data_IF_918706714668
#
_entry.id   IF_918706714668
#
_cell.length_a   1.000
_cell.length_b   1.000
_cell.length_c   1.000
_cell.angle_alpha   90.00
_cell.angle_beta   90.00
_cell.angle_gamma   90.00
#
_symmetry.space_group_name_H-M   'P 1'
#
loop_
_entity.id
_entity.type
_entity.pdbx_description
1 polymer ?
#
# COMPACT_ATOMS: atom_id res chain seq x y z
N UNK A 1 14.30 41.80 -69.92
CA UNK A 1 15.06 40.80 -68.75
C UNK A 1 15.16 41.13 -67.53
N UNK A 2 13.46 41.18 -67.25
CA UNK A 2 13.44 41.37 -65.45
C UNK A 2 12.21 40.15 -65.23
N UNK A 3 12.54 39.94 -63.80
CA UNK A 3 11.38 39.72 -62.92
C UNK A 3 11.36 37.57 -62.74
N UNK A 4 12.66 36.84 -62.81
CA UNK A 4 12.77 35.39 -62.31
C UNK A 4 13.52 35.15 -60.68
N UNK A 5 14.51 35.76 -60.23
CA UNK A 5 14.69 36.17 -59.32
C UNK A 5 13.77 36.03 -57.79
N UNK A 6 12.61 36.46 -57.49
CA UNK A 6 11.51 36.41 -56.70
C UNK A 6 10.79 35.25 -55.96
N UNK A 7 10.23 34.76 -56.84
CA UNK A 7 9.77 33.79 -56.33
C UNK A 7 10.69 32.52 -55.74
N UNK A 8 11.69 32.10 -56.78
CA UNK A 8 12.87 30.99 -55.90
C UNK A 8 13.25 31.51 -54.38
N UNK A 9 13.14 32.78 -54.27
CA UNK A 9 13.58 33.46 -52.88
C UNK A 9 12.59 32.86 -51.66
N UNK A 10 11.22 33.10 -51.89
CA UNK A 10 9.98 32.98 -51.18
C UNK A 10 9.98 31.16 -51.16
N UNK A 11 10.21 30.66 -52.25
CA UNK A 11 9.98 28.80 -51.96
C UNK A 11 11.37 28.38 -51.00
N UNK A 12 12.22 28.77 -51.00
CA UNK A 12 13.71 28.69 -50.30
C UNK A 12 13.17 28.69 -48.88
N UNK A 13 13.02 30.18 -48.46
CA UNK A 13 12.51 30.87 -47.38
C UNK A 13 11.07 29.63 -46.79
N UNK A 14 10.10 29.18 -47.58
CA UNK A 14 9.00 28.39 -46.98
C UNK A 14 9.41 26.53 -46.71
N UNK A 15 10.63 26.43 -47.58
CA UNK A 15 11.28 25.30 -47.10
C UNK A 15 12.44 25.29 -46.15
N UNK A 16 12.67 26.04 -45.55
CA UNK A 16 13.29 26.45 -44.17
C UNK A 16 12.28 26.27 -42.70
N UNK A 17 11.29 26.90 -42.98
CA UNK A 17 10.36 26.97 -42.28
C UNK A 17 9.47 25.25 -42.01
N UNK A 18 9.31 24.24 -42.47
CA UNK A 18 9.41 22.95 -42.30
C UNK A 18 10.58 21.75 -41.88
N UNK A 19 11.62 22.40 -41.36
CA UNK A 19 12.51 21.82 -40.27
C UNK A 19 12.66 21.61 -39.12
N UNK A 20 11.58 22.77 -38.65
CA UNK A 20 12.01 22.61 -37.35
C UNK A 20 10.10 21.47 -36.71
N UNK A 21 10.99 20.44 -37.06
CA UNK A 21 10.44 18.88 -36.64
C UNK A 21 10.57 18.93 -34.93
N UNK A 22 9.34 19.34 -34.28
CA UNK A 22 8.76 19.79 -33.02
C UNK A 22 9.61 18.46 -33.23
N UNK A 23 10.61 17.76 -32.23
CA UNK A 23 11.18 16.29 -31.95
C UNK A 23 10.65 16.48 -29.93
N UNK A 24 9.90 14.84 -30.07
CA UNK A 24 9.49 14.54 -29.62
C UNK A 24 10.10 14.75 -27.51
N UNK A 25 9.56 15.68 -26.80
CA UNK A 25 10.22 15.99 -25.55
C UNK A 25 10.86 14.46 -24.46
N UNK A 26 12.31 13.94 -24.71
CA UNK A 26 12.26 12.26 -24.32
C UNK A 26 13.30 12.56 -23.14
N UNK A 27 13.03 11.31 -22.40
CA UNK A 27 13.81 11.07 -21.29
C UNK A 27 15.16 10.26 -21.83
N UNK A 28 16.03 9.87 -20.20
CA UNK A 28 17.08 8.91 -21.28
C UNK A 28 17.25 8.37 -19.81
N UNK A 29 17.72 7.04 -20.01
CA UNK A 29 17.92 5.91 -18.73
C UNK A 29 19.02 5.16 -18.98
N UNK A 30 20.35 5.58 -18.58
CA UNK A 30 21.57 4.76 -19.27
C UNK A 30 22.42 4.42 -18.04
N UNK A 31 23.68 3.52 -18.21
CA UNK A 31 24.37 3.05 -17.11
C UNK A 31 24.92 1.82 -17.58
N UNK A 32 25.98 1.83 -16.48
CA UNK A 32 26.68 -0.04 -16.51
C UNK A 32 26.58 -0.77 -15.54
N UNK A 33 26.39 -2.01 -15.90
CA UNK A 33 26.26 -2.95 -14.39
C UNK A 33 27.16 -3.98 -14.54
N UNK A 34 28.02 -3.90 -13.51
CA UNK A 34 29.12 -4.95 -13.66
C UNK A 34 28.76 -6.53 -13.44
N UNK A 35 29.23 -7.27 -13.93
CA UNK A 35 28.99 -8.65 -13.35
C UNK A 35 28.08 -9.35 -14.45
N UNK A 36 27.18 -8.71 -14.89
CA UNK A 36 25.66 -8.92 -15.86
C UNK A 36 25.67 -9.40 -17.32
N UNK A 37 26.98 -10.35 -17.52
CA UNK A 37 27.47 -10.23 -19.07
C UNK A 37 26.01 -11.55 -19.36
N UNK A 38 25.47 -11.29 -20.34
CA UNK A 38 24.74 -12.20 -20.93
C UNK A 38 23.23 -12.19 -20.54
N UNK A 39 23.13 -11.75 -19.79
CA UNK A 39 21.51 -11.49 -18.49
C UNK A 39 21.04 -10.38 -19.62
N UNK A 40 19.66 -10.47 -19.22
CA UNK A 40 18.60 -9.25 -19.97
C UNK A 40 18.33 -8.43 -19.01
N UNK A 41 18.43 -7.14 -19.05
CA UNK A 41 18.05 -6.10 -18.56
C UNK A 41 16.52 -5.64 -18.88
N UNK A 42 15.45 -5.54 -18.25
CA UNK A 42 14.43 -4.87 -18.63
C UNK A 42 14.18 -3.47 -18.48
N UNK A 43 13.01 -2.75 -18.73
CA UNK A 43 12.98 -1.40 -18.28
C UNK A 43 11.43 -1.35 -18.41
N UNK A 44 10.96 -0.80 -17.36
CA UNK A 44 9.54 -1.07 -17.30
C UNK A 44 8.58 0.24 -16.49
N UNK A 45 7.63 0.64 -16.61
CA UNK A 45 7.10 1.40 -16.21
C UNK A 45 5.85 0.37 -15.01
N UNK A 46 5.57 1.59 -14.31
CA UNK A 46 5.29 1.00 -12.82
C UNK A 46 3.63 1.83 -12.85
N UNK A 47 2.82 1.36 -13.43
CA UNK A 47 1.75 2.07 -13.28
C UNK A 47 0.84 1.64 -11.69
N UNK A 48 -0.35 1.85 -11.91
CA UNK A 48 -0.80 1.47 -9.93
C UNK A 48 -1.18 0.54 -9.41
N UNK A 49 -1.72 -0.10 -10.90
CA UNK A 49 -1.99 -1.16 -10.74
C UNK A 49 -1.84 -2.59 -12.05
N UNK A 50 -0.59 -2.40 -12.07
CA UNK A 50 0.10 -2.69 -13.73
C UNK A 50 1.54 -2.58 -13.90
N UNK A 51 2.33 -3.49 -14.08
CA UNK A 51 4.10 -2.88 -14.23
C UNK A 51 3.65 -3.70 -16.31
N UNK A 52 4.69 -2.43 -17.05
CA UNK A 52 4.62 -2.73 -18.35
C UNK A 52 5.94 -2.87 -18.92
N UNK A 53 6.67 -3.63 -19.31
CA UNK A 53 7.79 -3.89 -20.03
C UNK A 53 7.48 -2.77 -21.43
N UNK A 54 8.78 -1.62 -21.06
CA UNK A 54 8.71 -0.44 -22.47
C UNK A 54 9.70 -1.30 -23.47
N UNK A 55 10.71 -1.93 -23.02
CA UNK A 55 12.07 -1.64 -23.59
C UNK A 55 13.07 -3.07 -22.97
N UNK A 56 13.78 -3.57 -23.84
CA UNK A 56 14.44 -4.51 -22.85
C UNK A 56 15.62 -4.59 -23.76
N UNK A 57 17.53 -4.93 -22.97
CA UNK A 57 18.72 -4.95 -23.60
C UNK A 57 19.41 -6.57 -23.15
N UNK A 58 20.38 -7.38 -24.08
CA UNK A 58 20.90 -8.53 -23.60
C UNK A 58 22.27 -7.91 -23.42
N UNK A 59 22.77 -7.60 -21.98
CA UNK A 59 23.65 -6.58 -21.45
C UNK A 59 25.14 -7.64 -22.03
N UNK A 60 26.07 -6.72 -22.46
CA UNK A 60 27.47 -7.54 -22.81
C UNK A 60 28.36 -7.68 -21.60
N UNK A 61 29.81 -8.00 -21.49
CA UNK A 61 30.70 -8.33 -21.21
C UNK A 61 30.43 -6.27 -20.44
N UNK A 62 30.65 -5.36 -21.22
CA UNK A 62 30.80 -3.72 -20.67
C UNK A 62 29.49 -3.87 -19.87
N UNK A 63 28.91 -4.01 -19.72
CA UNK A 63 27.25 -4.12 -19.03
C UNK A 63 26.66 -2.90 -19.57
N UNK A 64 26.92 -2.18 -20.27
CA UNK A 64 26.40 -0.88 -20.51
C UNK A 64 24.91 -1.40 -20.93
N UNK A 65 23.80 0.02 -20.93
CA UNK A 65 22.75 0.11 -21.56
C UNK A 65 22.36 1.30 -21.31
N UNK A 66 21.51 1.94 -22.53
CA UNK A 66 20.41 2.92 -22.67
C UNK A 66 19.14 2.58 -23.35
N UNK A 67 17.81 3.22 -22.32
CA UNK A 67 16.83 3.81 -22.51
C UNK A 67 16.46 4.82 -23.12
N UNK A 68 15.95 5.25 -24.17
CA UNK A 68 15.13 6.59 -24.45
C UNK A 68 13.27 6.33 -24.31
N UNK A 69 12.82 7.12 -23.79
CA UNK A 69 11.55 7.27 -24.29
C UNK A 69 11.11 8.79 -24.10
N UNK A 70 9.69 8.58 -24.63
CA UNK A 70 8.73 9.67 -24.46
C UNK A 70 8.50 10.28 -23.32
N UNK A 71 8.61 11.80 -23.01
CA UNK A 71 8.35 12.06 -21.71
C UNK A 71 6.52 11.81 -21.02
N UNK A 72 6.46 11.61 -19.44
CA UNK A 72 5.94 11.17 -19.47
C UNK A 72 4.77 12.90 -19.38
N UNK A 73 3.36 12.55 -19.30
CA UNK A 73 2.41 14.09 -19.18
C UNK A 73 2.76 13.91 -17.87
N UNK A 74 2.34 13.59 -16.79
CA UNK A 74 2.69 13.37 -15.50
C UNK A 74 3.93 12.77 -15.01
N UNK A 75 4.62 13.20 -13.70
CA UNK A 75 5.57 12.65 -13.08
C UNK A 75 5.27 11.01 -12.68
N UNK A 76 5.88 10.02 -13.44
CA UNK A 76 5.72 8.67 -13.14
C UNK A 76 6.73 7.79 -12.98
N UNK A 77 6.59 6.24 -12.42
CA UNK A 77 7.28 5.46 -12.28
C UNK A 77 7.68 4.37 -12.96
N UNK A 78 9.06 4.22 -12.75
CA UNK A 78 10.21 3.33 -13.41
C UNK A 78 10.96 2.58 -12.51
N UNK A 79 10.65 1.01 -13.59
CA UNK A 79 12.09 0.42 -12.66
C UNK A 79 13.08 -0.12 -14.10
N UNK A 80 14.04 -0.28 -13.24
CA UNK A 80 15.49 -1.31 -14.22
C UNK A 80 15.18 -2.64 -14.07
N UNK A 81 14.79 -3.52 -14.21
CA UNK A 81 14.76 -4.99 -13.39
C UNK A 81 15.82 -5.90 -14.57
N UNK A 82 16.44 -6.75 -13.72
CA UNK A 82 17.68 -7.98 -14.01
C UNK A 82 17.12 -8.88 -13.00
N UNK A 83 17.10 -10.10 -13.05
CA UNK A 83 16.42 -11.28 -13.06
C UNK A 83 15.49 -10.75 -12.07
N UNK A 84 15.89 -11.27 -10.56
CA UNK A 84 14.83 -10.53 -9.50
C UNK A 84 15.17 -9.42 -8.53
N UNK A 85 16.06 -8.81 -9.48
CA UNK A 85 16.17 -7.30 -8.55
C UNK A 85 15.94 -6.69 -9.50
N UNK A 86 15.14 -5.16 -8.53
CA UNK A 86 14.77 -4.20 -9.46
C UNK A 86 15.02 -3.00 -9.12
N UNK A 87 15.96 -1.80 -9.56
CA UNK A 87 15.93 -0.88 -9.13
C UNK A 87 14.52 0.82 -9.42
N UNK A 88 14.30 0.18 -8.45
CA UNK A 88 12.77 2.03 -8.40
C UNK A 88 13.32 3.28 -8.67
N UNK A 89 12.32 3.81 -9.76
CA UNK A 89 13.04 5.45 -10.09
C UNK A 89 11.53 6.21 -10.43
N UNK A 90 11.93 7.55 -10.53
CA UNK A 90 10.75 7.87 -10.82
C UNK A 90 11.36 9.08 -12.06
N UNK A 91 10.39 9.31 -13.31
CA UNK A 91 10.78 10.72 -14.28
C UNK A 91 9.69 11.45 -14.24
N UNK A 92 9.88 13.18 -13.70
CA UNK A 92 9.32 14.23 -13.52
C UNK A 92 9.12 14.88 -15.13
N UNK A 93 9.92 14.78 -16.19
CA UNK A 93 10.13 15.37 -17.12
C UNK A 93 10.95 14.84 -18.18
N UNK A 94 12.25 15.73 -18.59
CA UNK A 94 13.42 15.16 -19.91
C UNK A 94 14.59 14.54 -19.26
N UNK A 95 14.86 14.19 -17.90
CA UNK A 95 15.85 14.48 -17.38
C UNK A 95 16.82 12.91 -17.46
N UNK A 96 18.71 13.20 -17.37
CA UNK A 96 19.09 12.01 -18.21
C UNK A 96 19.33 11.22 -16.62
N UNK A 97 19.01 10.39 -16.13
CA UNK A 97 19.24 9.32 -15.49
C UNK A 97 20.64 8.34 -15.78
N UNK A 98 21.46 8.37 -14.91
CA UNK A 98 22.99 7.47 -15.14
C UNK A 98 22.64 6.88 -13.77
N UNK A 99 23.01 5.44 -14.32
CA UNK A 99 22.98 4.05 -12.89
C UNK A 99 24.44 3.80 -13.69
N UNK A 100 24.87 3.30 -11.72
CA UNK A 100 26.04 2.54 -11.94
C UNK A 100 25.82 0.93 -10.92
N UNK A 101 26.08 -0.30 -11.20
CA UNK A 101 25.23 -1.14 -10.23
C UNK A 101 26.28 -2.40 -10.63
N UNK A 102 26.34 -3.15 -9.58
CA UNK A 102 26.73 -4.50 -9.77
C UNK A 102 25.96 -5.65 -9.73
N UNK A 103 25.56 -6.69 -10.39
CA UNK A 103 24.56 -7.75 -10.57
C UNK A 103 24.24 -8.48 -9.71
N UNK A 104 25.29 -8.97 -8.94
CA UNK A 104 25.56 -9.79 -7.49
C UNK A 104 24.40 -8.49 -6.34
N UNK A 105 24.52 -7.32 -6.41
CA UNK A 105 23.96 -6.54 -5.50
C UNK A 105 22.89 -5.54 -6.16
N UNK A 106 22.67 -5.79 -7.18
CA UNK A 106 21.48 -4.83 -7.95
C UNK A 106 20.64 -3.86 -7.63
N UNK A 107 19.78 -4.38 -6.24
CA UNK A 107 18.83 -3.52 -6.10
C UNK A 107 19.42 -2.70 -4.83
N UNK A 108 20.65 -2.77 -4.33
CA UNK A 108 21.01 -2.46 -2.67
C UNK A 108 22.12 -1.70 -2.59
N UNK A 109 23.38 -1.74 -3.84
CA UNK A 109 24.51 -1.36 -4.26
C UNK A 109 24.70 -0.81 -5.40
N UNK A 110 23.46 0.05 -5.32
CA UNK A 110 23.94 1.25 -7.09
C UNK A 110 23.57 2.88 -6.66
N UNK A 111 24.16 3.38 -7.77
CA UNK A 111 24.36 4.81 -7.56
C UNK A 111 23.88 5.20 -8.79
N UNK A 112 22.51 6.37 -8.66
CA UNK A 112 21.96 7.05 -9.69
C UNK A 112 22.10 8.93 -9.52
N UNK A 113 22.59 9.08 -10.91
CA UNK A 113 22.48 10.38 -11.28
C UNK A 113 21.24 11.01 -11.51
N UNK A 114 21.74 12.55 -12.03
CA UNK A 114 20.68 13.31 -12.19
C UNK A 114 19.56 13.57 -12.07
N UNK A 115 19.00 13.05 -11.51
CA UNK A 115 17.62 13.38 -10.56
C UNK A 115 17.43 13.12 -8.72
N UNK A 116 17.40 14.45 -8.14
CA UNK A 116 17.05 14.24 -7.01
C UNK A 116 15.95 13.60 -6.65
N UNK A 117 14.97 13.07 -6.74
CA UNK A 117 13.43 12.53 -6.98
C UNK A 117 14.52 10.38 -6.90
N UNK A 118 15.18 10.45 -7.89
CA UNK A 118 15.58 9.42 -7.67
C UNK A 118 16.64 8.75 -6.92
N UNK A 119 17.52 9.73 -6.48
CA UNK A 119 18.32 9.64 -5.17
C UNK A 119 17.69 9.48 -3.91
N UNK A 120 16.39 10.66 -3.83
CA UNK A 120 15.44 10.03 -2.43
C UNK A 120 14.79 8.81 -2.76
N UNK A 121 14.22 8.08 -4.02
CA UNK A 121 13.70 7.44 -3.73
C UNK A 121 14.12 5.75 -3.40
N UNK A 122 15.69 5.88 -3.80
CA UNK A 122 16.98 5.11 -3.18
C UNK A 122 16.87 5.33 -2.13
N UNK A 123 17.17 6.26 -1.32
CA UNK A 123 17.18 6.10 -0.06
C UNK A 123 16.21 5.95 0.66
N UNK A 124 14.82 5.75 0.36
CA UNK A 124 13.26 5.32 0.84
C UNK A 124 13.64 3.85 0.79
N UNK A 125 13.82 3.43 -0.50
CA UNK A 125 13.90 2.11 -0.72
C UNK A 125 15.38 1.33 0.33
N UNK A 126 16.26 1.36 0.50
CA UNK A 126 17.41 1.08 1.49
C UNK A 126 16.48 1.13 2.47
N UNK A 127 15.94 2.32 3.33
CA UNK A 127 15.35 1.76 4.53
C UNK A 127 14.10 1.26 4.56
N UNK A 128 13.61 0.93 3.24
CA UNK A 128 12.11 -0.11 3.41
C UNK A 128 13.13 -1.37 3.56
N UNK A 129 14.09 -1.92 2.89
CA UNK A 129 14.88 -2.94 3.02
C UNK A 129 15.43 -3.01 4.21
N UNK A 130 16.17 -2.49 4.96
CA UNK A 130 16.92 -2.41 6.51
C UNK A 130 15.63 -2.64 7.12
N UNK A 131 14.40 -2.46 7.45
CA UNK A 131 13.18 -3.03 7.78
C UNK A 131 12.89 -3.90 7.65
N UNK A 132 12.57 -4.41 6.67
CA UNK A 132 12.26 -5.85 6.43
C UNK A 132 13.21 -6.87 6.60
N UNK A 133 14.20 -6.29 6.60
CA UNK A 133 15.69 -7.77 7.06
C UNK A 133 15.49 -7.58 8.55
N UNK A 134 14.85 -6.36 9.47
CA UNK A 134 15.26 -6.22 11.03
C UNK A 134 13.78 -6.93 11.39
N UNK A 135 12.86 -7.21 10.85
CA UNK A 135 11.56 -8.22 11.06
C UNK A 135 11.77 -8.63 10.69
N UNK A 136 12.49 -9.36 9.45
CA UNK A 136 13.10 -11.02 9.25
C UNK A 136 13.11 -11.30 10.25
N UNK A 137 14.40 -10.80 10.59
CA UNK A 137 15.13 -11.51 11.92
C UNK A 137 14.15 -11.14 13.46
N UNK A 138 13.67 -10.45 13.73
CA UNK A 138 12.30 -10.53 14.68
C UNK A 138 11.99 -11.57 14.58
N UNK A 139 11.12 -12.09 13.38
CA UNK A 139 9.64 -13.63 13.12
C UNK A 139 10.79 -14.65 13.27
N UNK A 140 12.17 -14.76 12.94
CA UNK A 140 12.93 -15.97 13.44
C UNK A 140 13.39 -16.04 15.09
N UNK A 141 13.63 -14.83 15.38
CA UNK A 141 13.82 -15.14 17.04
C UNK A 141 12.34 -15.35 17.99
N UNK A 142 11.38 -15.20 17.44
CA UNK A 142 9.70 -15.67 17.87
C UNK A 142 9.53 -16.88 17.91
N UNK A 143 9.77 -17.44 16.40
CA UNK A 143 9.46 -18.80 16.09
C UNK A 143 10.49 -19.75 16.37
N UNK A 144 11.28 -19.02 16.87
CA UNK A 144 12.18 -19.79 17.75
C UNK A 144 12.41 -20.13 19.43
N UNK A 145 11.20 -19.18 19.63
CA UNK A 145 10.82 -18.97 21.06
C UNK A 145 11.84 -17.97 21.78
N UNK A 146 12.70 -17.26 20.59
CA UNK A 146 14.18 -16.32 21.70
C UNK A 146 13.52 -15.78 22.50
N UNK A 147 12.33 -14.87 21.86
CA UNK A 147 11.53 -13.38 22.68
C UNK A 147 9.96 -14.05 22.16
N UNK A 148 9.45 -13.46 23.69
CA UNK A 148 7.89 -13.29 23.68
C UNK A 148 7.11 -12.64 22.45
N UNK A 149 5.66 -13.11 22.74
CA UNK A 149 5.19 -12.22 21.45
C UNK A 149 5.29 -10.77 21.88
N UNK A 150 4.58 -10.19 22.93
CA UNK A 150 5.16 -8.94 23.64
C UNK A 150 6.19 -7.56 22.89
N UNK A 151 7.07 -8.66 23.60
CA UNK A 151 9.08 -7.74 23.12
C UNK A 151 8.70 -7.85 21.19
N UNK A 152 8.30 -9.05 20.74
CA UNK A 152 8.23 -9.26 19.10
C UNK A 152 7.35 -7.88 18.55
N UNK A 153 6.17 -7.93 19.13
CA UNK A 153 4.80 -6.86 19.07
C UNK A 153 5.77 -5.36 18.70
N UNK A 154 6.28 -4.91 20.08
CA UNK A 154 7.04 -3.55 20.71
C UNK A 154 8.02 -3.75 19.39
N UNK A 155 8.68 -4.54 19.35
CA UNK A 155 10.11 -4.12 17.99
C UNK A 155 9.48 -3.82 16.52
N UNK A 156 8.51 -4.87 16.38
CA UNK A 156 7.94 -4.26 14.92
C UNK A 156 7.52 -3.23 15.01
N UNK A 157 6.77 -2.72 15.87
CA UNK A 157 6.40 -1.09 15.96
C UNK A 157 7.25 -0.30 15.80
N UNK A 158 8.56 -0.38 16.80
CA UNK A 158 10.06 0.38 16.99
C UNK A 158 10.37 0.52 15.32
N UNK A 159 10.70 -0.76 14.39
CA UNK A 159 11.09 -0.58 13.15
C UNK A 159 10.35 -0.27 12.45
N UNK A 160 8.79 -0.24 12.36
CA UNK A 160 8.48 0.75 11.20
C UNK A 160 7.94 1.94 11.60
N UNK A 161 8.02 2.09 13.20
CA UNK A 161 8.36 3.75 13.47
C UNK A 161 9.78 4.47 12.33
N UNK A 162 10.63 3.74 12.51
CA UNK A 162 12.35 4.06 12.58
C UNK A 162 11.97 4.42 10.67
N UNK A 163 11.30 3.72 9.90
CA UNK A 163 10.94 3.84 8.64
C UNK A 163 10.22 5.10 8.47
N UNK A 164 9.17 5.28 9.05
CA UNK A 164 8.02 6.23 9.58
C UNK A 164 8.82 7.65 9.61
N UNK A 165 9.73 7.68 10.05
CA UNK A 165 10.84 8.76 10.42
C UNK A 165 11.93 9.06 9.26
N UNK A 166 12.02 8.19 8.44
CA UNK A 166 12.75 8.33 7.13
C UNK A 166 11.70 8.81 6.37
N UNK A 167 10.40 8.41 5.65
CA UNK A 167 9.52 8.68 4.91
C UNK A 167 8.83 10.03 5.05
N UNK A 168 8.84 10.75 6.22
CA UNK A 168 8.17 11.72 6.75
C UNK A 168 8.79 12.97 6.17
N UNK A 169 10.69 12.89 6.17
CA UNK A 169 11.43 13.96 5.64
C UNK A 169 10.82 14.11 4.03
N UNK A 170 10.34 13.56 3.31
CA UNK A 170 10.47 13.56 2.18
C UNK A 170 8.61 13.87 2.05
N UNK A 171 7.80 12.92 2.33
CA UNK A 171 6.27 13.55 2.78
C UNK A 171 6.14 14.89 2.90
N UNK A 172 6.64 15.64 4.13
CA UNK A 172 6.35 16.68 4.28
C UNK A 172 7.36 18.06 4.14
N UNK A 173 8.54 17.40 3.22
CA UNK A 173 9.53 18.42 3.19
C UNK A 173 9.40 18.64 1.97
N UNK A 174 8.65 18.38 0.34
CA UNK A 174 8.39 18.28 -0.39
C UNK A 174 6.76 17.54 -0.68
N UNK A 175 6.03 17.41 -0.24
CA UNK A 175 4.34 16.70 -0.44
C UNK A 175 4.29 16.50 -2.14
N UNK A 176 4.72 17.26 -3.13
CA UNK A 176 4.50 17.60 -4.67
C UNK A 176 5.17 16.23 -5.18
N UNK A 177 6.34 16.02 -4.70
CA UNK A 177 7.07 14.95 -5.08
C UNK A 177 7.33 13.23 -5.59
N UNK A 178 7.70 12.74 -6.56
CA UNK A 178 7.51 11.32 -6.52
C UNK A 178 8.26 11.06 -5.52
N UNK A 179 9.54 10.98 -4.92
CA UNK A 179 9.50 10.57 -3.90
C UNK A 179 8.76 10.73 -2.77
N UNK A 180 8.21 11.61 -2.12
CA UNK A 180 7.22 11.32 -1.20
C UNK A 180 6.05 10.56 -1.51
N UNK A 181 5.25 10.47 -2.87
CA UNK A 181 4.32 9.43 -3.17
C UNK A 181 5.04 8.36 -2.95
N UNK A 182 5.99 7.86 -3.14
CA UNK A 182 7.01 6.99 -3.04
C UNK A 182 7.11 6.24 -1.69
N UNK A 183 7.05 7.18 -0.97
CA UNK A 183 7.51 6.77 0.59
C UNK A 183 6.34 6.39 1.21
N UNK A 184 5.50 6.80 1.03
CA UNK A 184 4.07 6.88 1.45
C UNK A 184 3.48 4.89 0.99
N UNK A 185 4.25 5.32 0.00
CA UNK A 185 3.12 3.54 -0.02
C UNK A 185 4.29 2.11 0.10
N UNK A 186 5.06 2.30 0.66
CA UNK A 186 5.78 1.47 0.50
C UNK A 186 5.32 0.29 1.88
N UNK A 187 5.45 -1.14 1.64
CA UNK A 187 5.22 -2.03 2.52
C UNK A 187 6.11 -2.94 3.01
N UNK A 188 5.45 -3.69 4.39
CA UNK A 188 6.21 -4.97 4.36
C UNK A 188 5.12 -6.09 4.06
N UNK A 189 5.03 -7.17 4.18
CA UNK A 189 4.60 -8.19 4.20
C UNK A 189 2.59 -7.80 3.31
N UNK A 190 3.29 -7.31 2.31
CA UNK A 190 1.68 -6.47 1.72
C UNK A 190 0.98 -5.29 2.76
N UNK A 191 1.28 -5.07 4.03
CA UNK A 191 0.51 -3.71 4.58
C UNK A 191 1.61 -2.77 4.54
N UNK A 192 0.98 -1.61 4.52
CA UNK A 192 1.38 -0.29 4.02
C UNK A 192 2.23 0.13 5.85
N UNK A 193 3.57 0.81 5.47
CA UNK A 193 3.98 1.24 7.04
C UNK A 193 2.98 2.90 7.48
N UNK A 194 2.50 3.49 6.42
CA UNK A 194 1.36 4.43 6.86
C UNK A 194 0.19 3.78 6.96
N UNK A 195 -0.48 3.39 8.26
CA UNK A 195 -2.10 3.13 8.35
C UNK A 195 -2.78 4.51 7.88
N UNK A 196 -3.60 4.08 7.06
CA UNK A 196 -4.67 5.28 6.24
C UNK A 196 -6.02 5.12 7.65
N UNK A 197 -6.33 3.77 8.87
CA UNK A 197 -7.31 4.64 9.17
C UNK A 197 -6.04 4.97 10.72
N UNK A 198 -5.34 5.03 11.17
CA UNK A 198 -4.49 5.49 12.33
C UNK A 198 -4.77 7.37 11.89
N UNK A 199 -5.12 8.08 12.94
CA UNK A 199 -4.94 9.34 12.78
C UNK A 199 -4.38 10.43 12.23
N UNK A 200 -2.66 9.85 13.08
CA UNK A 200 -1.40 10.42 12.74
C UNK A 200 -1.01 10.06 11.75
N UNK A 201 -0.84 8.84 10.79
CA UNK A 201 -0.53 8.30 9.58
C UNK A 201 -1.30 9.15 8.58
N UNK A 202 -2.74 9.12 8.70
CA UNK A 202 -3.32 9.82 7.91
C UNK A 202 -3.34 11.23 7.05
N UNK A 203 -2.94 12.32 8.49
CA UNK A 203 -2.30 13.37 8.35
C UNK A 203 -1.13 13.46 6.89
N UNK A 204 -0.15 12.11 6.46
CA UNK A 204 0.58 11.78 5.60
C UNK A 204 0.24 12.04 4.40
N UNK A 205 -1.16 11.15 4.14
CA UNK A 205 -2.12 10.83 3.10
C UNK A 205 -2.28 12.19 2.53
N UNK A 206 -3.09 12.83 3.28
CA UNK A 206 -3.28 14.35 3.44
C UNK A 206 -2.60 15.46 2.70
N UNK A 207 -1.60 15.25 3.38
CA UNK A 207 -0.42 16.58 2.72
C UNK A 207 0.14 15.74 1.40
N UNK A 208 0.29 14.71 1.07
CA UNK A 208 0.81 14.24 -0.55
C UNK A 208 -0.89 14.43 -1.21
N UNK A 209 -1.64 14.00 -0.89
CA UNK A 209 -3.05 14.07 -1.77
C UNK A 209 -3.28 15.89 -2.09
N UNK A 210 -3.39 16.41 -1.18
CA UNK A 210 -3.33 17.92 -1.31
C UNK A 210 -2.54 18.54 -2.31
N UNK A 211 -0.92 17.92 -2.34
CA UNK A 211 0.09 19.03 -2.99
C UNK A 211 -0.51 17.80 -4.66
N UNK A 212 -0.55 16.63 -4.60
CA UNK A 212 -0.74 16.01 -6.06
C UNK A 212 -2.06 16.91 -6.53
N UNK A 213 -3.18 16.91 -5.94
CA UNK A 213 -4.44 17.35 -6.35
C UNK A 213 -4.32 18.94 -6.95
N UNK A 214 -2.94 19.46 -6.22
CA UNK A 214 -2.91 21.23 -6.59
C UNK A 214 -1.85 20.62 -8.28
N UNK A 215 -1.12 20.32 -8.35
CA UNK A 215 -0.06 20.47 -9.19
C UNK A 215 -0.04 19.15 -10.09
N UNK A 216 -1.10 18.47 -9.92
CA UNK A 216 -1.51 17.19 -10.88
C UNK A 216 -2.27 17.16 -10.97
N UNK A 217 -3.49 17.53 -11.22
CA UNK A 217 -5.22 17.51 -10.97
C UNK A 217 -5.53 16.11 -12.06
N UNK A 218 -5.28 16.40 -13.04
CA UNK A 218 -5.44 15.34 -13.92
C UNK A 218 -5.08 13.48 -13.97
N UNK A 219 -3.98 13.92 -13.16
CA UNK A 219 -3.05 12.79 -13.00
C UNK A 219 -4.09 11.77 -12.50
N UNK A 220 -3.94 10.04 -12.82
CA UNK A 220 -4.71 9.03 -11.80
C UNK A 220 -4.06 8.80 -10.41
N UNK A 221 -2.35 9.37 -10.24
CA UNK A 221 -1.92 9.16 -8.94
C UNK A 221 -2.75 9.95 -8.02
N UNK A 222 -2.87 11.35 -8.51
CA UNK A 222 -4.06 12.43 -7.63
C UNK A 222 -5.12 12.07 -7.30
N UNK A 223 -5.78 11.06 -8.52
CA UNK A 223 -7.30 10.62 -8.32
C UNK A 223 -7.12 9.44 -6.98
N UNK A 224 -5.84 8.63 -7.41
CA UNK A 224 -6.00 7.50 -6.26
C UNK A 224 -5.66 8.14 -4.67
N UNK A 225 -4.63 9.06 -4.65
CA UNK A 225 -4.25 9.62 -3.17
C UNK A 225 -5.64 10.84 -2.91
N UNK A 226 -6.20 11.18 -3.50
CA UNK A 226 -7.90 11.96 -3.06
C UNK A 226 -8.77 11.18 -2.77
N UNK A 227 -8.82 9.84 -3.02
CA UNK A 227 -9.58 9.16 -2.96
C UNK A 227 -9.11 8.14 -1.41
N UNK A 228 -8.23 7.65 -1.21
CA UNK A 228 -7.57 7.42 -0.08
C UNK A 228 -7.76 8.37 1.18
N UNK A 229 -7.10 9.50 0.61
CA UNK A 229 -7.13 10.59 1.63
C UNK A 229 -8.76 10.86 2.10
N UNK A 230 -9.62 10.96 1.34
CA UNK A 230 -11.02 10.67 1.90
C UNK A 230 -11.92 9.74 2.38
N UNK A 231 -11.41 8.51 2.20
CA UNK A 231 -11.72 7.12 3.14
C UNK A 231 -10.94 7.70 4.30
N UNK A 232 -9.95 7.41 4.63
CA UNK A 232 -8.99 8.01 5.83
C UNK A 232 -9.60 8.81 6.67
N UNK A 233 -10.18 10.40 6.15
CA UNK A 233 -11.27 10.99 7.29
C UNK A 233 -12.25 10.75 7.41
N UNK A 234 -13.29 9.81 6.38
CA UNK A 234 -13.97 9.17 6.66
C UNK A 234 -14.56 8.42 7.93
N UNK A 235 -13.06 7.36 7.43
CA UNK A 235 -13.08 6.27 9.08
C UNK A 235 -12.50 6.76 10.02
N UNK A 236 -11.81 8.22 10.84
CA UNK A 236 -11.15 8.66 11.43
C UNK A 236 -12.72 9.23 12.24
N UNK A 237 -13.36 9.89 11.45
CA UNK A 237 -14.50 10.40 12.05
C UNK A 237 -15.60 9.34 12.49
N UNK A 238 -15.84 8.59 11.26
CA UNK A 238 -16.47 7.50 12.35
C UNK A 238 -16.26 6.81 13.38
N UNK A 239 -14.91 6.98 13.66
CA UNK A 239 -14.30 6.24 15.21
C UNK A 239 -14.45 7.14 16.30
N UNK A 240 -14.29 8.77 15.70
CA UNK A 240 -14.35 9.52 16.62
C UNK A 240 -16.27 9.89 17.28
N UNK A 241 -16.95 9.58 16.23
CA UNK A 241 -18.38 9.44 16.47
C UNK A 241 -18.72 8.17 17.44
N UNK A 242 -18.10 7.25 17.26
CA UNK A 242 -18.12 6.28 18.43
C UNK A 242 -17.86 6.45 19.77
N UNK A 243 -17.18 6.74 19.89
CA UNK A 243 -16.54 7.61 21.52
C UNK A 243 -17.79 8.21 21.82
N UNK A 244 -18.94 8.02 22.73
CA UNK A 244 -19.68 8.36 23.21
C UNK A 244 -19.14 9.82 24.44
N UNK A 245 -19.26 10.78 24.06
CA UNK A 245 -19.75 11.76 25.30
C UNK A 245 -19.81 11.06 26.24
N UNK A 246 -19.44 11.37 27.27
CA UNK A 246 -19.73 10.74 28.58
C UNK A 246 -21.03 11.32 29.26
N UNK A 247 -21.67 9.86 28.76
CA UNK A 247 -22.97 9.71 29.47
C UNK A 247 -22.78 8.91 30.05
N UNK A 248 -22.66 8.58 31.22
CA UNK A 248 -23.01 7.49 32.46
C UNK A 248 -22.34 5.95 32.33
N UNK A 249 -21.25 5.72 32.16
CA UNK A 249 -20.91 4.78 32.03
C UNK A 249 -20.71 3.50 33.45
N UNK A 250 -22.10 3.21 33.15
CA UNK A 250 -22.70 2.19 34.73
C UNK A 250 -21.23 1.18 34.11
N UNK A 251 -20.32 0.79 35.28
CA UNK A 251 -19.19 0.04 35.57
C UNK A 251 -18.71 -1.18 34.44
N UNK A 252 -19.14 -0.85 33.13
CA UNK A 252 -18.86 -1.79 32.45
C UNK A 252 -17.66 -1.62 31.65
N UNK A 253 -16.33 -2.11 32.06
CA UNK A 253 -15.56 -1.95 31.59
C UNK A 253 -15.36 -2.24 29.67
N UNK A 254 -16.26 -2.53 28.68
CA UNK A 254 -16.19 -2.63 27.40
C UNK A 254 -17.34 -1.87 26.69
N UNK A 255 -17.38 -2.05 25.60
CA UNK A 255 -18.44 -1.57 24.84
C UNK A 255 -19.44 -2.66 24.39
N UNK A 256 -20.67 -2.63 24.83
CA UNK A 256 -21.42 -3.87 24.45
C UNK A 256 -22.18 -3.64 22.72
N UNK A 257 -21.54 -5.10 22.60
CA UNK A 257 -22.29 -5.23 21.29
C UNK A 257 -23.32 -5.84 21.23
N UNK A 258 -24.30 -5.31 20.29
CA UNK A 258 -25.95 -6.72 20.71
C UNK A 258 -26.21 -6.38 19.04
N UNK A 259 -26.31 -8.00 19.11
CA UNK A 259 -26.41 -8.27 17.38
C UNK A 259 -26.83 -9.64 17.19
N UNK A 260 -28.03 -9.87 15.62
CA UNK A 260 -28.91 -10.44 15.60
C UNK A 260 -28.13 -11.88 15.21
N UNK A 261 -29.11 -12.69 16.22
CA UNK A 261 -28.05 -14.68 15.93
C UNK A 261 -29.37 -15.51 14.66
N UNK A 262 -29.07 -16.35 14.28
CA UNK A 262 -29.37 -17.36 13.49
C UNK A 262 -30.99 -17.08 13.70
N UNK A 263 -31.75 -17.49 14.79
CA UNK A 263 -32.85 -16.93 14.92
C UNK A 263 -33.72 -15.86 14.63
N UNK A 264 -32.75 -14.40 14.68
CA UNK A 264 -32.96 -13.22 14.42
C UNK A 264 -33.13 -12.60 15.46
N UNK A 265 -32.60 -12.91 16.68
CA UNK A 265 -32.99 -12.41 18.36
C UNK A 265 -31.87 -11.45 18.03
N UNK A 266 -32.01 -10.46 18.91
CA UNK A 266 -30.67 -9.81 19.79
C UNK A 266 -30.19 -10.32 20.84
N UNK A 267 -28.49 -10.43 20.47
CA UNK A 267 -27.90 -10.81 21.48
C UNK A 267 -26.87 -10.10 21.87
N UNK A 268 -27.21 -9.57 23.05
CA UNK A 268 -25.70 -8.77 23.50
C UNK A 268 -24.50 -9.46 24.05
N UNK A 269 -23.57 -8.69 24.07
CA UNK A 269 -22.19 -9.04 24.95
C UNK A 269 -22.26 -9.04 26.45
N UNK A 270 -22.75 -7.92 26.86
CA UNK A 270 -23.26 -8.35 27.92
C UNK A 270 -24.09 -9.21 28.82
N UNK A 271 -25.06 -9.74 27.71
CA UNK A 271 -25.78 -10.40 28.67
C UNK A 271 -25.39 -11.90 28.82
N UNK A 272 -24.02 -12.53 27.72
CA UNK A 272 -23.41 -13.19 28.29
C UNK A 272 -22.08 -13.34 28.85
N UNK A 273 -21.75 -12.02 29.18
CA UNK A 273 -20.79 -11.69 29.95
C UNK A 273 -20.50 -12.12 31.54
N UNK A 274 -22.07 -11.96 32.28
CA UNK A 274 -21.94 -12.06 33.50
C UNK A 274 -21.53 -13.13 34.22
N UNK A 275 -20.50 -12.68 35.06
CA UNK A 275 -19.73 -14.08 35.90
C UNK A 275 -19.10 -14.82 34.58
N UNK A 276 -18.51 -14.51 33.64
CA UNK A 276 -17.63 -15.59 32.55
C UNK A 276 -16.87 -15.05 31.87
N UNK A 277 -15.94 -15.93 31.29
CA UNK A 277 -14.46 -15.19 30.38
C UNK A 277 -15.24 -15.39 29.02
N UNK A 278 -15.23 -13.61 28.52
CA UNK A 278 -15.73 -14.27 26.98
C UNK A 278 -14.82 -13.60 26.07
N UNK A 279 -14.60 -14.91 24.42
CA UNK A 279 -13.41 -14.94 23.92
C UNK A 279 -14.72 -14.27 22.73
N UNK A 280 -14.06 -13.46 22.09
CA UNK A 280 -14.72 -12.34 21.18
C UNK A 280 -13.84 -12.83 20.14
N UNK A 281 -14.45 -13.83 19.13
CA UNK A 281 -14.02 -13.79 17.73
C UNK A 281 -14.56 -13.03 16.54
N UNK A 282 -13.86 -12.85 15.79
CA UNK A 282 -14.57 -11.53 14.66
C UNK A 282 -14.06 -12.43 13.16
N UNK A 283 -15.19 -13.61 12.49
CA UNK A 283 -14.75 -14.69 11.62
C UNK A 283 -15.79 -14.16 10.39
N UNK A 284 -14.81 -14.44 8.69
CA UNK A 284 -15.60 -14.46 7.68
C UNK A 284 -15.90 -16.14 7.16
N UNK A 285 -16.85 -16.65 7.06
CA UNK A 285 -17.28 -18.12 6.89
C UNK A 285 -17.02 -18.69 5.79
N UNK A 286 -16.81 -17.43 4.75
CA UNK A 286 -16.72 -18.33 3.33
C UNK A 286 -15.05 -18.15 3.25
N UNK A 287 -14.39 -18.12 4.19
CA UNK A 287 -12.73 -18.15 3.68
C UNK A 287 -12.37 -19.17 4.08
N UNK A 288 -11.16 -20.45 3.51
CA UNK A 288 -10.78 -21.46 3.47
C UNK A 288 -10.41 -21.45 4.76
N UNK A 289 -9.53 -21.06 5.17
CA UNK A 289 -9.57 -21.33 6.74
C UNK A 289 -10.19 -21.29 7.08
N UNK A 290 -11.85 -21.07 7.76
CA UNK A 290 -12.71 -20.49 8.53
C UNK A 290 -13.18 -22.23 9.33
N UNK A 291 -13.21 -23.19 8.40
CA UNK A 291 -13.92 -24.65 9.14
C UNK A 291 -12.78 -25.03 10.32
N UNK A 292 -11.73 -24.70 10.06
CA UNK A 292 -10.21 -25.11 10.63
C UNK A 292 -10.46 -24.12 12.06
N UNK A 293 -10.38 -23.10 12.10
CA UNK A 293 -10.61 -22.20 13.05
C UNK A 293 -12.13 -22.46 13.96
N UNK A 294 -13.46 -22.49 12.89
CA UNK A 294 -14.54 -23.25 13.87
C UNK A 294 -14.57 -24.47 14.61
N UNK A 295 -13.72 -25.20 14.29
CA UNK A 295 -12.79 -26.95 15.20
C UNK A 295 -12.46 -26.43 16.24
N UNK A 296 -11.39 -25.53 16.12
CA UNK A 296 -10.52 -25.16 17.16
C UNK A 296 -11.38 -24.08 18.45
N UNK A 297 -11.79 -23.47 17.66
CA UNK A 297 -13.16 -23.21 18.93
C UNK A 297 -13.95 -23.79 19.40
N UNK A 298 -14.40 -24.97 18.98
CA UNK A 298 -15.52 -26.06 19.18
C UNK A 298 -14.46 -26.32 20.07
N UNK A 299 -13.58 -27.14 20.34
CA UNK A 299 -12.82 -27.74 21.08
C UNK A 299 -12.58 -26.98 22.16
N UNK A 300 -11.63 -25.81 22.12
CA UNK A 300 -11.76 -24.50 22.91
C UNK A 300 -13.44 -24.69 24.25
N UNK A 301 -14.32 -24.52 23.21
CA UNK A 301 -15.48 -24.33 24.15
C UNK A 301 -15.80 -25.82 25.05
N UNK A 302 -15.69 -26.66 24.23
CA UNK A 302 -15.81 -28.23 25.08
C UNK A 302 -15.40 -28.24 26.38
N UNK A 303 -13.54 -27.89 26.43
CA UNK A 303 -12.60 -27.85 27.48
C UNK A 303 -12.97 -26.89 28.37
N UNK A 304 -13.63 -25.62 28.22
CA UNK A 304 -14.03 -24.49 29.43
C UNK A 304 -15.28 -24.09 29.68
N UNK A 305 -15.78 -24.43 28.27
CA UNK A 305 -17.76 -24.11 28.64
C UNK A 305 -18.33 -24.00 30.52
N UNK A 306 -17.61 -25.12 30.88
CA UNK A 306 -18.09 -25.39 32.21
C UNK A 306 -17.30 -24.68 33.50
N UNK A 307 -15.66 -24.25 33.03
CA UNK A 307 -15.34 -23.27 33.85
C UNK A 307 -16.06 -22.07 33.16
N UNK A 308 -16.87 -22.06 32.81
CA UNK A 308 -16.72 -19.94 32.58
C UNK A 308 -16.79 -19.24 31.54
N UNK A 309 -16.03 -19.80 30.61
CA UNK A 309 -15.71 -19.84 28.52
C UNK A 309 -17.27 -19.17 28.27
N UNK A 310 -17.34 -18.10 27.31
CA UNK A 310 -18.37 -17.92 26.78
C UNK A 310 -18.06 -17.80 25.21
N UNK A 311 -17.86 -18.27 24.37
CA UNK A 311 -17.52 -17.70 22.97
C UNK A 311 -18.84 -17.27 22.11
N UNK A 312 -18.58 -15.65 22.14
CA UNK A 312 -19.32 -15.09 21.01
C UNK A 312 -18.69 -14.11 19.65
N UNK A 313 -19.11 -14.94 18.73
CA UNK A 313 -18.67 -14.76 16.95
C UNK A 313 -19.14 -14.21 16.26
N UNK A 314 -18.89 -12.67 16.09
CA UNK A 314 -18.93 -12.34 15.00
C UNK A 314 -18.65 -12.49 13.28
N UNK A 315 -19.98 -12.70 12.59
CA UNK A 315 -20.03 -12.92 11.05
C UNK A 315 -19.20 -11.38 10.77
N UNK A 316 -18.25 -11.37 9.97
CA UNK A 316 -17.90 -10.75 8.96
C UNK A 316 -18.46 -10.86 7.60
N UNK A 317 -19.44 -11.86 7.22
CA UNK A 317 -19.43 -11.84 5.96
C UNK A 317 -20.94 -11.18 5.37
N UNK A 318 -21.17 -10.43 4.44
CA UNK A 318 -21.90 -9.61 3.74
C UNK A 318 -22.82 -10.62 3.27
N UNK A 319 -23.19 -11.88 3.26
CA UNK A 319 -23.99 -13.01 3.06
C UNK A 319 -24.62 -13.43 4.20
N UNK A 320 -25.60 -13.24 4.41
CA UNK A 320 -25.95 -13.87 5.89
C UNK A 320 -26.09 -15.80 5.61
N UNK A 321 -26.15 -16.03 4.59
CA UNK A 321 -26.42 -17.17 3.65
C UNK A 321 -24.87 -18.38 4.39
N UNK A 322 -23.79 -17.36 4.32
CA UNK A 322 -22.73 -18.29 4.87
C UNK A 322 -22.65 -18.82 6.29
N UNK A 323 -22.61 -17.90 7.08
CA UNK A 323 -23.35 -18.33 8.45
C UNK A 323 -24.16 -19.19 8.82
N UNK A 324 -25.34 -18.47 8.51
CA UNK A 324 -26.53 -19.72 8.36
C UNK A 324 -26.59 -21.12 8.19
N UNK A 325 -25.86 -21.10 7.02
CA UNK A 325 -25.27 -22.54 6.71
C UNK A 325 -25.11 -23.47 7.82
N UNK A 326 -23.48 -22.30 7.62
CA UNK A 326 -22.25 -23.06 9.01
C UNK A 326 -22.88 -23.42 10.40
N UNK A 327 -23.75 -22.88 10.91
CA UNK A 327 -24.28 -22.92 11.99
C UNK A 327 -25.48 -24.12 12.51
N UNK A 328 -25.51 -24.15 11.10
CA UNK A 328 -27.04 -25.29 10.94
C UNK A 328 -26.92 -26.53 10.83
N UNK A 329 -25.44 -26.72 10.17
CA UNK A 329 -24.88 -27.99 9.72
C UNK A 329 -23.76 -28.66 11.01
N UNK A 330 -23.74 -28.04 12.08
CA UNK A 330 -22.94 -28.12 13.34
C UNK A 330 -23.64 -27.54 14.00
N UNK A 331 -23.67 -28.42 15.52
CA UNK A 331 -23.62 -28.37 16.78
C UNK A 331 -23.37 -27.26 17.91
N UNK A 332 -22.80 -26.64 17.25
CA UNK A 332 -21.89 -25.68 17.78
C UNK A 332 -21.58 -23.94 17.71
N UNK A 333 -22.36 -23.63 17.11
CA UNK A 333 -22.41 -22.09 17.29
C UNK A 333 -23.27 -21.61 18.73
N UNK A 334 -22.38 -21.22 19.27
CA UNK A 334 -23.13 -21.19 20.81
C UNK A 334 -23.90 -19.59 20.75
N UNK A 335 -22.95 -18.88 19.64
CA UNK A 335 -23.83 -17.51 19.64
C UNK A 335 -22.88 -16.61 18.56
N UNK A 336 -23.76 -16.45 17.41
CA UNK A 336 -23.26 -16.08 16.22
C UNK A 336 -24.46 -14.64 15.70
N UNK A 337 -23.96 -13.78 15.59
CA UNK A 337 -24.06 -12.21 15.28
C UNK A 337 -23.63 -11.63 14.17
N UNK A 338 -24.32 -10.91 13.08
CA UNK A 338 -24.08 -10.45 11.87
C UNK A 338 -23.73 -8.83 12.03
N UNK A 339 -22.11 -8.81 11.69
CA UNK A 339 -22.16 -6.92 12.20
C UNK A 339 -22.08 -6.49 10.62
N UNK A 340 -22.52 -6.96 9.78
CA UNK A 340 -22.12 -5.82 8.60
C UNK A 340 -23.88 -5.62 7.60
N UNK A 341 -24.43 -6.17 8.61
CA UNK A 341 -26.10 -5.55 7.95
C UNK A 341 -26.38 -4.47 8.41
N UNK A 342 -25.59 -3.81 9.73
CA UNK A 342 -25.67 -2.94 10.69
C UNK A 342 -25.12 -1.62 9.89
N UNK A 343 -24.13 -2.01 9.34
CA UNK A 343 -22.83 -0.51 8.79
C UNK A 343 -23.93 -0.38 7.77
N UNK A 344 -24.67 -0.84 6.89
CA UNK A 344 -25.27 -0.81 5.42
C UNK A 344 -26.25 0.00 6.11
N UNK A 345 -27.14 -0.21 6.94
CA UNK A 345 -28.25 -0.09 7.53
C UNK A 345 -28.31 1.28 8.02
N UNK A 346 -26.98 1.79 9.09
CA UNK A 346 -26.48 2.92 9.44
C UNK A 346 -26.26 4.06 8.45
N UNK A 347 -25.39 3.74 7.17
CA UNK A 347 -24.80 4.56 6.35
C UNK A 347 -25.96 4.89 5.37
N UNK A 348 -27.02 4.09 4.97
CA UNK A 348 -28.62 4.63 4.82
C UNK A 348 -28.89 5.36 5.25
N UNK A 349 -29.76 5.55 6.52
CA UNK A 349 -30.07 6.74 7.05
C UNK A 349 -29.08 8.02 7.81
N UNK A 350 -27.61 8.22 6.71
CA UNK A 350 -26.87 9.22 7.26
C UNK A 350 -26.60 9.72 5.78
N UNK A 351 -27.29 9.11 4.65
CA UNK A 351 -27.49 10.07 3.29
C UNK A 351 -29.03 10.32 3.30
#
# INVERSE_FOLDING_TARGET
MKNIAIPALIVLGMMLVLLTGCGESTFSVKGVVSGANGQIMYFENVGISSTTILDSVKLTAAGKFSFKQARPEYPDFYRLRLNNQWINFAIDSTETLTFAADAGTFATSYTVEGSENAKAIKAITLAQLDANQAIGKLRKEREGNLIPDTTYSEQILTVAEAYKEVARKYIYGAPMTTAAYFALFQQIDGLLFFDLYNKDDSKAFGAVATSYDHYYPKSLRSKQLHNLALQSIKIIRQQRAVVPEETNIQEIGYLDISLPNVQGDNISLSSVATNKVVLINFTAYQTEWSPSLNMDLADLNSKYDEKGLVIYQVSLDSDTHYWKNVCFFRYYCTLLANYLDRLQSQVVKLL
#
